data_IF_615781877265
#
_entry.id   IF_615781877265
#
_cell.length_a   1.000
_cell.length_b   1.000
_cell.length_c   1.000
_cell.angle_alpha   90.00
_cell.angle_beta   90.00
_cell.angle_gamma   90.00
#
_symmetry.space_group_name_H-M   'P 1'
#
loop_
_entity.id
_entity.type
_entity.pdbx_description
1 polymer ?
#
# COMPACT_ATOMS: atom_id res chain seq x y z
N UNK A 1 27.04 -39.79 0.93
CA UNK A 1 26.63 -41.02 1.08
C UNK A 1 24.84 -41.10 0.21
N UNK A 2 24.46 -41.89 -0.65
CA UNK A 2 23.04 -41.85 -0.64
C UNK A 2 22.64 -43.04 -0.60
N UNK A 3 21.63 -43.28 -0.22
CA UNK A 3 20.72 -44.24 0.58
C UNK A 3 19.12 -44.25 -0.64
N UNK A 4 18.98 -45.31 -1.32
CA UNK A 4 18.20 -45.20 -2.50
C UNK A 4 17.55 -46.81 -2.09
N UNK A 5 16.13 -46.83 -1.66
CA UNK A 5 15.30 -48.03 -1.58
C UNK A 5 13.49 -47.19 -1.36
N UNK A 6 12.85 -47.88 -1.78
CA UNK A 6 12.34 -48.20 -2.93
C UNK A 6 11.93 -49.58 -2.96
N UNK A 7 9.92 -49.22 -3.01
CA UNK A 7 8.85 -50.50 -3.00
C UNK A 7 7.94 -50.20 -1.92
N UNK A 8 7.19 -50.08 -1.52
CA UNK A 8 5.61 -50.63 -2.61
C UNK A 8 4.21 -50.12 -2.25
N UNK A 9 3.09 -50.44 -3.48
CA UNK A 9 2.09 -49.26 -3.33
C UNK A 9 1.21 -50.05 -2.47
N UNK A 10 -0.08 -48.93 -1.86
CA UNK A 10 -1.01 -48.51 -1.20
C UNK A 10 -1.99 -47.48 -1.89
N UNK A 11 -2.78 -47.68 -3.05
CA UNK A 11 -4.25 -46.82 -3.63
C UNK A 11 -5.17 -46.80 -2.73
N UNK A 12 -4.91 -45.41 -1.91
CA UNK A 12 -6.33 -44.66 -1.63
C UNK A 12 -6.16 -43.07 -1.69
N UNK A 13 -7.02 -42.91 -2.69
CA UNK A 13 -7.34 -41.42 -2.97
C UNK A 13 -7.97 -40.39 -2.07
N UNK A 14 -6.89 -39.34 -1.93
CA UNK A 14 -7.01 -38.26 -0.61
C UNK A 14 -5.94 -37.12 -1.37
N UNK A 15 -7.20 -36.52 -2.78
CA UNK A 15 -6.38 -35.40 -3.61
C UNK A 15 -6.61 -34.20 -2.74
N UNK A 16 -6.41 -33.87 -0.90
CA UNK A 16 -6.65 -32.87 -0.62
C UNK A 16 -5.66 -32.43 0.33
N UNK A 17 -3.91 -32.59 -0.03
CA UNK A 17 -3.43 -31.85 1.59
C UNK A 17 -2.47 -30.99 0.66
N UNK A 18 -2.81 -30.73 -0.34
CA UNK A 18 -1.20 -29.87 -0.96
C UNK A 18 -1.64 -28.17 -0.92
N UNK A 19 -2.06 -28.01 -0.30
CA UNK A 19 -2.64 -26.35 -0.34
C UNK A 19 -2.71 -25.68 0.77
N UNK A 20 -2.15 -26.56 2.05
CA UNK A 20 -2.73 -25.90 3.16
C UNK A 20 -1.34 -25.44 3.99
N UNK A 21 -0.43 -25.38 3.35
CA UNK A 21 0.88 -24.37 4.01
C UNK A 21 1.27 -23.11 3.78
N UNK A 22 0.60 -22.37 2.98
CA UNK A 22 0.56 -21.01 2.85
C UNK A 22 -0.66 -19.98 3.83
N UNK A 23 -0.92 -21.02 4.73
CA UNK A 23 -2.39 -20.07 5.58
C UNK A 23 -1.80 -20.06 7.09
N UNK A 24 -1.73 -18.46 6.95
CA UNK A 24 -1.05 -17.91 8.66
C UNK A 24 -1.81 -18.67 9.93
N UNK A 25 -1.16 -19.41 10.67
CA UNK A 25 -1.33 -19.89 11.03
C UNK A 25 -2.97 -19.48 12.53
N UNK A 26 -2.95 -18.21 12.78
CA UNK A 26 -4.13 -17.37 13.60
C UNK A 26 -5.14 -17.33 12.77
N UNK A 27 -5.82 -17.64 11.67
CA UNK A 27 -7.16 -17.85 11.03
C UNK A 27 -7.90 -18.77 10.98
N UNK A 28 -7.54 -20.15 11.75
CA UNK A 28 -7.67 -21.46 11.56
C UNK A 28 -8.87 -21.38 11.50
N UNK A 29 -10.42 -20.82 12.60
CA UNK A 29 -11.27 -20.92 13.35
C UNK A 29 -11.87 -19.66 12.88
N UNK A 30 -13.16 -19.62 11.79
CA UNK A 30 -13.89 -18.91 11.98
C UNK A 30 -15.06 -18.37 13.16
N UNK A 31 -14.44 -16.82 13.13
CA UNK A 31 -15.10 -16.49 14.62
C UNK A 31 -15.52 -15.41 14.01
N UNK A 32 -16.63 -14.62 14.72
CA UNK A 32 -17.40 -13.11 14.42
C UNK A 32 -17.17 -12.38 15.58
N UNK A 33 -16.80 -11.43 15.49
CA UNK A 33 -16.89 -10.16 17.01
C UNK A 33 -18.07 -9.47 16.30
N UNK A 34 -19.14 -9.20 17.44
CA UNK A 34 -19.72 -8.47 17.30
C UNK A 34 -20.21 -7.46 17.84
N UNK A 35 -20.08 -5.84 17.74
CA UNK A 35 -20.35 -5.10 18.40
C UNK A 35 -21.45 -4.29 18.54
N UNK A 36 -21.53 -3.00 19.21
CA UNK A 36 -23.10 -2.46 19.08
C UNK A 36 -22.64 -1.45 19.76
N UNK A 37 -22.65 -0.28 19.38
CA UNK A 37 -22.67 1.44 20.09
C UNK A 37 -24.11 2.15 20.90
N UNK A 38 -23.99 3.05 20.66
CA UNK A 38 -25.17 3.91 22.17
C UNK A 38 -26.14 4.54 20.49
N UNK A 39 -25.70 4.40 19.34
CA UNK A 39 -26.63 4.86 17.98
C UNK A 39 -27.02 3.75 17.61
N UNK A 40 -27.68 2.78 18.40
CA UNK A 40 -28.73 1.73 17.50
C UNK A 40 -27.61 0.67 16.88
N UNK A 41 -26.47 1.24 16.48
CA UNK A 41 -25.40 0.32 15.21
C UNK A 41 -25.13 -0.76 15.60
N UNK A 42 -25.17 -2.09 15.25
CA UNK A 42 -24.53 -3.10 15.11
C UNK A 42 -23.59 -3.66 14.34
N UNK A 43 -22.03 -3.97 14.36
CA UNK A 43 -21.28 -4.23 13.14
C UNK A 43 -20.63 -5.79 13.59
N UNK A 44 -20.71 -6.59 12.64
CA UNK A 44 -19.91 -7.59 12.46
C UNK A 44 -18.47 -7.66 11.67
N UNK A 45 -17.38 -8.15 12.23
CA UNK A 45 -16.13 -8.34 11.85
C UNK A 45 -15.72 -9.76 11.78
N UNK A 46 -15.61 -10.32 10.86
CA UNK A 46 -14.46 -11.82 10.73
C UNK A 46 -13.29 -11.45 11.20
N UNK A 47 -12.91 -12.49 12.12
CA UNK A 47 -11.78 -12.17 12.79
C UNK A 47 -11.39 -11.32 13.88
N UNK A 48 -12.41 -10.65 14.18
CA UNK A 48 -12.63 -8.79 14.56
C UNK A 48 -11.74 -8.20 13.89
N UNK A 49 -11.15 -8.36 12.31
CA UNK A 49 -10.93 -7.28 11.39
C UNK A 49 -11.41 -7.04 10.24
N UNK A 50 -11.90 -8.06 9.62
CA UNK A 50 -12.71 -7.58 8.26
C UNK A 50 -14.13 -7.56 8.61
N UNK A 51 -14.76 -6.20 8.47
CA UNK A 51 -16.70 -5.83 8.39
C UNK A 51 -17.06 -6.77 7.43
N UNK A 52 -18.17 -7.36 7.41
CA UNK A 52 -19.09 -8.26 7.10
C UNK A 52 -20.49 -7.72 7.44
N UNK A 53 -20.79 -6.50 7.92
CA UNK A 53 -22.12 -6.40 8.02
C UNK A 53 -22.51 -4.95 9.01
N UNK A 54 -23.50 -4.26 9.19
CA UNK A 54 -23.96 -3.31 10.18
C UNK A 54 -25.29 -3.72 9.97
N UNK A 55 -25.96 -3.38 11.37
CA UNK A 55 -27.21 -3.30 11.44
C UNK A 55 -27.41 -2.62 12.25
N UNK A 56 -28.78 -1.14 11.83
CA UNK A 56 -29.34 0.28 12.73
C UNK A 56 -30.54 -0.77 13.29
N UNK A 57 -30.59 -0.75 14.45
CA UNK A 57 -31.90 -1.44 14.84
C UNK A 57 -33.15 -0.16 15.00
N UNK A 58 -33.38 1.13 14.64
CA UNK A 58 -34.01 2.15 14.78
C UNK A 58 -34.98 1.45 13.13
N UNK A 59 -33.78 1.01 12.48
CA UNK A 59 -34.26 0.69 11.06
C UNK A 59 -35.41 -0.87 11.71
N UNK A 60 -35.17 -1.79 12.36
CA UNK A 60 -36.06 -2.58 12.53
C UNK A 60 -37.55 -2.76 12.83
N UNK A 61 -38.21 -3.03 11.66
CA UNK A 61 -40.08 -3.27 12.25
C UNK A 61 -39.92 -4.64 13.09
N UNK A 62 -39.72 -4.33 14.73
CA UNK A 62 -40.13 -5.41 15.42
C UNK A 62 -41.56 -6.20 15.65
N UNK A 63 -41.94 -7.17 15.36
CA UNK A 63 -43.66 -7.81 15.72
C UNK A 63 -43.82 -7.73 17.00
N UNK A 64 -44.37 -6.98 17.50
CA UNK A 64 -44.84 -6.73 18.94
C UNK A 64 -46.51 -7.79 18.99
N UNK A 65 -46.90 -7.77 19.83
CA UNK A 65 -48.03 -8.66 20.49
C UNK A 65 -48.55 -7.92 21.73
N UNK A 66 -49.72 -7.10 21.14
CA UNK A 66 -50.71 -6.45 22.28
C UNK A 66 -52.10 -6.96 22.21
N UNK A 67 -52.56 -8.13 23.15
CA UNK A 67 -53.92 -7.85 23.34
C UNK A 67 -54.61 -8.65 21.79
N UNK A 68 -53.77 -9.74 21.86
CA UNK A 68 -54.19 -10.54 20.32
C UNK A 68 -54.06 -9.67 19.24
N UNK A 69 -53.50 -8.91 18.66
CA UNK A 69 -53.03 -8.56 17.15
C UNK A 69 -51.85 -7.96 17.32
N UNK A 70 -51.12 -8.20 16.47
CA UNK A 70 -49.63 -7.97 15.95
C UNK A 70 -49.44 -6.45 15.55
N UNK A 71 -48.81 -5.89 16.05
CA UNK A 71 -48.62 -4.43 15.76
C UNK A 71 -46.77 -4.99 15.22
N UNK A 72 -46.42 -3.49 14.70
CA UNK A 72 -45.22 -3.46 14.13
C UNK A 72 -44.52 -2.09 14.79
N UNK A 73 -43.55 -2.37 15.88
CA UNK A 73 -43.20 -1.24 16.22
C UNK A 73 -41.85 -0.74 16.04
N UNK A 74 -41.27 0.26 16.16
CA UNK A 74 -39.67 0.79 16.26
C UNK A 74 -39.16 0.92 17.25
N UNK A 75 -37.98 1.21 17.38
CA UNK A 75 -37.23 1.20 19.13
C UNK A 75 -36.02 2.78 18.39
N UNK A 76 -37.33 3.84 19.08
CA UNK A 76 -36.79 4.93 18.88
C UNK A 76 -35.11 5.29 19.82
N UNK A 77 -34.50 6.16 19.84
CA UNK A 77 -33.18 6.52 21.01
C UNK A 77 -32.56 5.55 21.72
N UNK A 78 -32.65 4.11 20.95
CA UNK A 78 -32.41 3.13 21.41
C UNK A 78 -30.17 3.06 21.96
N UNK A 79 -30.17 2.60 22.63
CA UNK A 79 -28.93 2.08 22.69
C UNK A 79 -28.38 1.34 23.16
N UNK A 80 -27.32 0.13 22.73
CA UNK A 80 -27.08 -1.05 22.48
C UNK A 80 -26.55 -1.47 23.89
N UNK A 81 -26.77 -1.89 24.94
CA UNK A 81 -26.28 -2.65 26.43
C UNK A 81 -25.49 -3.81 26.33
N UNK A 82 -26.30 -4.76 25.37
CA UNK A 82 -25.58 -6.32 25.17
C UNK A 82 -25.40 -6.59 23.98
N UNK A 83 -24.50 -7.61 23.40
CA UNK A 83 -24.87 -8.22 22.11
C UNK A 83 -24.51 -9.66 22.54
N UNK A 84 -24.82 -10.66 22.03
CA UNK A 84 -24.50 -12.16 22.10
C UNK A 84 -24.96 -12.73 20.84
N UNK A 85 -23.81 -13.48 19.89
CA UNK A 85 -24.18 -14.21 18.71
C UNK A 85 -24.32 -16.05 19.49
N UNK A 86 -25.32 -16.09 19.05
CA UNK A 86 -25.43 -18.05 19.13
C UNK A 86 -24.17 -18.57 18.55
N UNK A 87 -23.84 -19.76 19.25
CA UNK A 87 -22.94 -20.76 18.37
C UNK A 87 -22.96 -21.54 17.05
N UNK A 88 -24.38 -21.62 16.98
CA UNK A 88 -23.98 -22.08 15.44
C UNK A 88 -24.48 -20.95 14.50
N UNK A 89 -24.56 -19.75 14.91
CA UNK A 89 -24.57 -18.04 14.16
C UNK A 89 -25.64 -18.06 13.80
N UNK A 90 -27.00 -18.80 13.74
CA UNK A 90 -28.32 -18.68 13.55
C UNK A 90 -29.05 -17.46 14.22
N UNK A 91 -28.30 -16.81 15.50
CA UNK A 91 -29.22 -16.29 15.75
C UNK A 91 -28.24 -15.09 17.16
N UNK A 92 -28.54 -13.75 16.83
CA UNK A 92 -28.20 -12.48 17.45
C UNK A 92 -29.37 -12.31 18.78
N UNK A 93 -28.79 -12.46 19.85
CA UNK A 93 -29.72 -11.74 21.17
C UNK A 93 -28.71 -10.37 21.23
N UNK A 94 -29.92 -9.18 21.41
CA UNK A 94 -29.57 -8.06 21.70
C UNK A 94 -30.41 -7.19 22.57
N UNK A 95 -29.49 -6.94 23.54
CA UNK A 95 -30.47 -6.25 24.62
C UNK A 95 -30.27 -4.61 24.55
N UNK A 96 -31.35 -3.64 24.76
CA UNK A 96 -31.13 -2.15 24.09
C UNK A 96 -31.68 -1.78 25.34
N UNK A 97 -31.43 -0.39 25.48
CA UNK A 97 -32.20 0.68 26.37
C UNK A 97 -33.03 1.23 25.40
N UNK A 98 -34.04 2.22 25.16
CA UNK A 98 -34.93 2.48 24.31
C UNK A 98 -36.71 2.85 24.42
N UNK A 99 -36.78 3.78 23.46
CA UNK A 99 -38.64 4.36 23.62
C UNK A 99 -39.21 2.83 22.67
N UNK A 100 -40.43 1.85 22.59
CA UNK A 100 -40.78 1.70 22.16
C UNK A 100 -42.03 1.96 21.32
N UNK A 101 -42.01 2.45 20.21
CA UNK A 101 -43.35 3.05 19.91
C UNK A 101 -43.65 2.19 18.47
N UNK A 102 -45.17 2.40 18.51
CA UNK A 102 -46.04 1.76 17.39
C UNK A 102 -45.55 2.43 15.98
N UNK A 103 -45.50 1.97 14.61
CA UNK A 103 -45.34 1.92 13.35
C UNK A 103 -46.68 2.42 12.81
N UNK A 104 -47.39 3.39 13.09
CA UNK A 104 -48.41 3.60 12.71
C UNK A 104 -48.61 4.01 11.14
N UNK A 105 -48.22 3.32 10.45
CA UNK A 105 -48.35 3.54 8.91
C UNK A 105 -49.31 2.57 8.09
N UNK A 106 -50.52 1.89 8.60
CA UNK A 106 -51.57 1.28 8.60
C UNK A 106 -52.60 1.50 9.57
N UNK A 107 -53.92 1.95 9.13
CA UNK A 107 -55.32 2.19 9.31
C UNK A 107 -55.91 3.24 10.78
N UNK A 108 -55.84 4.48 10.64
CA UNK A 108 -57.32 5.15 11.15
C UNK A 108 -57.07 6.02 12.11
N UNK A 109 -57.59 6.78 12.08
CA UNK A 109 -57.96 7.99 12.95
C UNK A 109 -58.71 7.43 14.93
N UNK A 110 -58.08 6.69 15.36
CA UNK A 110 -58.88 6.62 17.00
C UNK A 110 -57.53 6.78 17.67
N UNK A 111 -57.95 7.42 18.05
CA UNK A 111 -56.79 8.47 19.53
C UNK A 111 -57.20 7.19 21.01
N UNK A 112 -56.41 6.17 20.24
CA UNK A 112 -55.35 5.03 21.37
C UNK A 112 -54.37 5.84 22.17
N UNK A 113 -53.65 6.02 23.30
CA UNK A 113 -53.06 6.35 23.85
C UNK A 113 -51.69 5.44 23.72
N UNK A 114 -50.88 6.22 22.80
CA UNK A 114 -49.86 5.45 22.62
C UNK A 114 -49.51 4.83 24.12
N UNK A 115 -49.03 3.28 24.65
CA UNK A 115 -48.07 3.30 25.56
C UNK A 115 -46.69 3.37 24.79
N UNK A 116 -45.94 4.55 25.09
CA UNK A 116 -44.50 4.31 25.10
C UNK A 116 -43.84 3.72 25.96
N UNK A 117 -43.04 2.88 25.72
CA UNK A 117 -42.56 1.83 26.73
C UNK A 117 -41.42 2.12 26.80
N UNK A 118 -40.64 3.05 27.11
CA UNK A 118 -39.17 3.60 26.96
C UNK A 118 -38.87 2.83 28.70
N UNK A 119 -37.93 1.52 28.32
CA UNK A 119 -37.57 0.90 28.71
C UNK A 119 -36.09 -0.39 28.52
N UNK A 120 -36.05 -1.44 29.16
CA UNK A 120 -34.73 -2.41 28.50
C UNK A 120 -35.38 -3.46 27.46
N UNK A 121 -35.36 -3.92 26.19
CA UNK A 121 -36.23 -4.64 25.38
C UNK A 121 -34.67 -5.35 24.85
N UNK A 122 -35.31 -6.91 24.42
CA UNK A 122 -34.44 -7.78 24.51
C UNK A 122 -34.82 -8.62 22.89
N UNK A 123 -34.11 -8.18 21.97
CA UNK A 123 -34.13 -8.88 20.46
C UNK A 123 -33.50 -9.73 20.27
N UNK A 124 -34.44 -10.58 18.93
CA UNK A 124 -33.83 -11.94 18.39
C UNK A 124 -33.43 -11.95 17.01
N UNK A 125 -32.44 -11.48 16.60
CA UNK A 125 -32.20 -10.93 15.21
C UNK A 125 -31.74 -12.20 14.48
N UNK A 126 -32.26 -13.08 13.17
CA UNK A 126 -32.31 -13.81 12.63
C UNK A 126 -30.36 -13.37 11.68
N UNK A 127 -29.47 -14.29 12.43
CA UNK A 127 -28.23 -14.32 11.40
C UNK A 127 -28.00 -15.54 10.52
N UNK A 128 -28.93 -16.12 10.32
CA UNK A 128 -28.76 -17.31 9.85
C UNK A 128 -27.95 -17.56 8.39
N UNK A 129 -27.71 -16.33 7.53
CA UNK A 129 -26.88 -16.44 7.21
C UNK A 129 -25.20 -16.38 6.90
N UNK A 130 -24.76 -16.01 7.82
CA UNK A 130 -23.48 -16.29 8.34
C UNK A 130 -23.45 -17.89 9.09
N UNK A 131 -23.96 -18.57 9.18
CA UNK A 131 -24.35 -20.22 9.08
C UNK A 131 -24.20 -20.60 7.39
N UNK A 132 -24.78 -20.62 7.33
CA UNK A 132 -25.34 -20.39 5.34
C UNK A 132 -24.43 -20.53 4.47
N UNK A 133 -23.75 -19.06 4.58
CA UNK A 133 -22.71 -18.96 3.79
C UNK A 133 -20.96 -18.60 4.42
N UNK A 134 -21.03 -19.24 5.73
CA UNK A 134 -19.62 -19.75 6.17
C UNK A 134 -18.27 -20.12 5.82
N UNK A 135 -18.70 -20.74 4.79
CA UNK A 135 -17.63 -21.05 3.80
C UNK A 135 -16.86 -20.05 2.97
N UNK A 136 -18.18 -19.63 1.93
CA UNK A 136 -17.98 -18.26 1.54
C UNK A 136 -17.49 -16.93 2.08
N UNK A 137 -17.58 -17.18 3.33
CA UNK A 137 -17.65 -15.71 4.05
C UNK A 137 -16.30 -16.33 4.98
N UNK A 138 -16.19 -17.17 5.34
CA UNK A 138 -14.43 -17.67 5.66
C UNK A 138 -13.09 -16.93 4.43
N UNK A 139 -13.77 -17.62 3.51
CA UNK A 139 -12.76 -17.58 2.28
C UNK A 139 -12.00 -15.93 1.83
N UNK A 140 -13.61 -15.18 1.53
CA UNK A 140 -13.35 -13.94 1.47
C UNK A 140 -12.84 -13.58 2.51
N UNK A 141 -13.18 -13.34 3.95
CA UNK A 141 -12.31 -12.55 4.93
C UNK A 141 -11.04 -12.88 4.60
N UNK A 142 -10.50 -14.31 5.09
CA UNK A 142 -8.73 -14.60 5.00
C UNK A 142 -8.72 -13.66 3.78
N UNK A 143 -8.70 -13.98 2.48
CA UNK A 143 -7.90 -13.14 1.40
C UNK A 143 -7.64 -11.40 1.80
N UNK A 144 -8.99 -11.03 2.27
CA UNK A 144 -9.10 -9.72 2.57
C UNK A 144 -8.10 -9.06 4.07
N UNK A 145 -8.35 -10.37 5.33
CA UNK A 145 -7.23 -9.77 6.10
C UNK A 145 -5.55 -9.48 5.83
N UNK A 146 -5.17 -11.23 4.53
CA UNK A 146 -3.91 -11.33 3.92
C UNK A 146 -3.93 -10.03 3.76
N UNK A 147 -4.58 -9.26 2.97
CA UNK A 147 -3.95 -8.46 2.02
C UNK A 147 -4.35 -6.84 2.70
N UNK A 148 -4.78 -6.82 3.82
CA UNK A 148 -4.97 -5.70 4.71
C UNK A 148 -3.15 -5.65 5.57
N UNK A 149 -3.24 -7.18 6.31
CA UNK A 149 -1.61 -7.19 6.57
C UNK A 149 -0.14 -7.01 5.55
N UNK A 150 -0.64 -7.65 4.33
CA UNK A 150 0.00 -6.97 3.51
C UNK A 150 0.34 -5.36 3.06
N UNK A 151 -0.92 -4.62 3.38
CA UNK A 151 -0.94 -3.16 3.15
C UNK A 151 0.18 -2.73 3.88
N UNK A 152 -0.01 -3.14 5.56
CA UNK A 152 1.37 -2.20 6.29
C UNK A 152 1.93 -2.93 6.08
N UNK A 153 2.79 -3.69 5.18
CA UNK A 153 4.09 -4.26 5.37
C UNK A 153 4.43 -3.14 4.13
N UNK A 154 3.61 -3.01 2.91
CA UNK A 154 4.00 -1.63 2.06
C UNK A 154 3.90 -0.24 2.81
N UNK A 155 3.02 0.09 3.49
CA UNK A 155 3.36 1.13 4.23
C UNK A 155 4.58 1.27 4.59
N UNK A 156 4.98 0.65 5.45
CA UNK A 156 6.06 0.67 6.63
C UNK A 156 7.24 0.59 5.71
N UNK A 157 7.27 -0.18 4.63
CA UNK A 157 8.39 -0.16 3.56
C UNK A 157 8.42 1.37 2.73
N UNK A 158 7.36 1.80 2.31
CA UNK A 158 7.31 3.02 1.31
C UNK A 158 7.70 4.51 2.83
N UNK A 159 7.38 3.76 4.13
CA UNK A 159 7.95 5.30 4.75
C UNK A 159 9.30 4.97 5.32
N UNK A 160 10.01 3.99 5.63
CA UNK A 160 11.83 3.40 5.88
C UNK A 160 12.26 4.04 4.76
N UNK A 161 12.15 3.56 3.39
CA UNK A 161 12.88 4.35 1.74
C UNK A 161 12.87 5.58 1.88
N UNK A 162 11.34 6.09 2.50
CA UNK A 162 11.17 7.61 2.07
C UNK A 162 12.28 8.56 3.26
N UNK A 163 12.04 8.06 4.10
CA UNK A 163 13.32 8.58 5.61
C UNK A 163 14.34 8.08 5.69
N UNK A 164 15.07 7.27 4.82
CA UNK A 164 16.56 6.67 4.62
C UNK A 164 16.71 7.53 3.62
N UNK A 165 16.29 7.41 2.07
CA UNK A 165 16.90 8.50 1.16
C UNK A 165 16.45 9.90 1.91
N UNK A 166 15.80 10.69 2.51
CA UNK A 166 15.80 12.30 2.38
C UNK A 166 16.86 12.28 3.35
N UNK A 167 17.36 11.77 4.65
CA UNK A 167 18.08 11.60 5.19
C UNK A 167 19.83 11.80 4.73
N UNK A 168 19.75 10.64 3.81
CA UNK A 168 21.17 10.82 2.75
C UNK A 168 20.98 11.68 1.86
N UNK A 169 19.90 12.14 1.21
CA UNK A 169 19.90 13.34 0.56
C UNK A 169 20.06 14.81 0.61
N UNK A 170 19.64 15.03 2.27
CA UNK A 170 19.94 16.19 2.86
C UNK A 170 21.20 16.64 3.50
N UNK A 171 22.05 15.26 3.92
CA UNK A 171 23.58 14.94 3.50
C UNK A 171 24.82 15.30 2.49
N UNK A 172 23.85 14.77 1.62
CA UNK A 172 24.32 15.31 -0.03
C UNK A 172 24.53 16.83 -0.19
N UNK A 173 22.93 17.23 0.04
CA UNK A 173 23.05 18.54 -0.68
C UNK A 173 24.01 19.78 0.35
N UNK A 174 23.13 19.61 1.85
CA UNK A 174 24.48 20.11 3.01
C UNK A 174 25.32 20.38 2.32
N UNK A 175 26.43 19.51 1.92
CA UNK A 175 28.23 19.83 1.67
C UNK A 175 28.06 19.99 -0.10
N UNK A 176 27.06 19.76 -0.81
CA UNK A 176 27.63 20.29 -2.20
C UNK A 176 27.23 21.45 -2.51
N UNK A 177 25.98 22.27 -1.45
CA UNK A 177 25.30 23.53 -1.55
C UNK A 177 26.10 24.28 -0.64
N UNK A 178 27.81 23.72 -0.51
CA UNK A 178 28.47 24.87 -0.32
C UNK A 178 29.41 25.28 -1.14
N UNK A 179 29.50 24.47 -1.93
CA UNK A 179 30.01 24.75 -3.70
C UNK A 179 29.61 26.35 -3.88
N UNK A 180 28.21 26.14 -4.07
CA UNK A 180 27.66 27.41 -4.97
C UNK A 180 27.86 28.34 -4.05
N UNK A 181 27.85 28.88 -2.68
CA UNK A 181 28.28 29.41 -1.72
C UNK A 181 29.82 30.27 -2.25
N UNK A 182 30.81 29.23 -2.84
CA UNK A 182 32.13 29.26 -2.94
C UNK A 182 32.33 29.92 -3.99
N UNK A 183 31.40 29.56 -5.14
CA UNK A 183 31.30 30.41 -6.82
C UNK A 183 31.16 31.53 -6.67
N UNK A 184 29.90 31.91 -5.67
CA UNK A 184 29.43 33.20 -5.58
C UNK A 184 30.53 34.33 -4.48
N UNK A 185 31.26 33.58 -3.95
CA UNK A 185 32.50 34.17 -3.13
C UNK A 185 33.47 34.45 -3.91
N UNK A 186 33.77 33.47 -5.10
CA UNK A 186 34.77 34.32 -5.93
C UNK A 186 34.33 34.73 -6.81
N UNK A 187 33.56 35.33 -6.86
CA UNK A 187 32.75 36.15 -8.33
C UNK A 187 32.40 35.54 -9.37
N UNK A 188 32.09 34.60 -9.82
CA UNK A 188 31.66 33.95 -10.99
C UNK A 188 30.20 33.86 -10.72
N UNK A 189 29.74 33.52 -12.26
CA UNK A 189 28.19 33.84 -12.29
C UNK A 189 27.99 31.71 -13.30
N UNK A 190 28.93 31.06 -12.60
CA UNK A 190 28.46 29.66 -13.12
C UNK A 190 27.57 29.18 -12.14
N UNK A 191 27.07 27.84 -12.39
CA UNK A 191 26.81 27.12 -11.75
C UNK A 191 27.58 25.83 -11.36
N UNK A 192 27.65 25.23 -10.15
CA UNK A 192 28.34 23.77 -9.96
C UNK A 192 28.29 23.15 -11.04
N UNK A 193 27.29 22.47 -11.69
CA UNK A 193 27.02 21.72 -12.81
C UNK A 193 28.03 22.50 -14.09
N UNK A 194 27.96 24.06 -14.09
CA UNK A 194 29.01 24.10 -15.16
C UNK A 194 30.63 24.13 -15.08
N UNK A 195 31.00 24.51 -13.87
CA UNK A 195 31.92 24.20 -13.04
C UNK A 195 32.38 23.01 -12.99
N UNK A 196 31.86 21.92 -13.02
CA UNK A 196 32.06 20.38 -12.33
C UNK A 196 32.31 19.53 -13.99
N UNK A 197 31.49 20.03 -14.83
CA UNK A 197 31.09 20.16 -16.43
C UNK A 197 32.66 20.19 -17.12
N UNK A 198 33.29 21.51 -16.24
CA UNK A 198 34.29 22.13 -16.94
C UNK A 198 35.75 21.45 -16.80
N UNK A 199 35.65 21.21 -15.80
CA UNK A 199 36.21 20.09 -14.78
C UNK A 199 36.51 18.93 -15.57
N UNK A 200 35.48 18.53 -15.83
CA UNK A 200 35.27 16.98 -16.20
C UNK A 200 35.98 17.10 -17.88
N UNK A 201 35.48 18.36 -18.86
CA UNK A 201 35.97 18.55 -20.01
C UNK A 201 37.56 18.97 -19.85
N UNK A 202 38.07 18.80 -18.68
CA UNK A 202 39.91 19.08 -18.74
C UNK A 202 40.73 20.41 -18.85
N UNK A 203 39.36 21.06 -18.56
CA UNK A 203 39.97 22.67 -17.95
C UNK A 203 40.72 23.08 -16.97
N UNK A 204 41.50 23.74 -16.77
CA UNK A 204 41.81 24.08 -15.37
C UNK A 204 41.00 24.11 -14.33
N UNK A 205 40.97 23.59 -13.25
CA UNK A 205 40.47 24.00 -12.29
C UNK A 205 40.13 25.00 -11.62
N UNK A 206 39.09 25.49 -11.50
CA UNK A 206 38.74 26.81 -11.09
C UNK A 206 38.98 27.22 -9.34
N UNK A 207 39.13 28.27 -8.97
CA UNK A 207 39.71 28.94 -8.01
C UNK A 207 38.12 28.03 -6.64
N UNK A 208 37.12 28.35 -6.81
CA UNK A 208 36.28 27.42 -5.63
C UNK A 208 35.99 26.30 -5.49
N UNK A 209 36.19 25.61 -7.18
CA UNK A 209 36.14 24.08 -7.07
C UNK A 209 37.41 23.44 -6.40
N UNK A 210 38.58 23.79 -6.75
CA UNK A 210 40.19 23.95 -6.07
C UNK A 210 39.81 23.42 -4.52
N UNK A 211 39.29 24.74 -4.06
CA UNK A 211 38.94 25.07 -2.37
C UNK A 211 37.85 24.13 -2.01
N UNK A 212 36.79 24.06 -2.66
CA UNK A 212 35.76 22.70 -2.61
C UNK A 212 36.19 21.68 -2.71
N UNK A 213 36.83 21.03 -3.54
CA UNK A 213 37.38 19.28 -3.67
C UNK A 213 38.40 19.07 -2.29
N UNK A 214 39.56 19.94 -2.29
CA UNK A 214 40.80 19.73 -1.51
C UNK A 214 40.25 20.34 -0.01
N UNK A 215 39.56 21.63 0.27
CA UNK A 215 39.52 22.25 1.68
C UNK A 215 38.31 21.48 2.31
N UNK A 216 37.25 21.81 1.85
CA UNK A 216 35.98 21.63 2.50
C UNK A 216 35.65 20.17 2.06
N UNK A 217 35.74 19.52 1.26
CA UNK A 217 34.85 17.86 0.72
C UNK A 217 36.05 16.59 1.04
N UNK A 218 37.39 17.02 0.44
CA UNK A 218 38.52 16.08 0.40
C UNK A 218 38.14 14.35 0.52
N UNK A 219 39.39 14.01 -0.17
CA UNK A 219 39.11 12.02 0.32
C UNK A 219 38.27 11.68 1.34
N UNK A 220 38.01 12.19 1.95
CA UNK A 220 37.65 11.24 3.69
C UNK A 220 36.15 12.17 3.46
N UNK A 221 35.57 13.06 3.12
CA UNK A 221 34.32 13.61 3.23
C UNK A 221 33.46 12.47 1.68
N UNK A 222 34.43 12.81 0.56
CA UNK A 222 33.79 12.32 -0.88
C UNK A 222 33.78 10.83 -0.20
N UNK A 223 34.56 9.77 0.51
CA UNK A 223 34.16 8.53 0.62
C UNK A 223 32.84 8.70 1.95
N UNK A 224 33.03 9.47 2.37
CA UNK A 224 31.88 9.23 3.68
C UNK A 224 30.57 9.53 2.88
N UNK A 225 30.42 10.52 2.11
CA UNK A 225 29.27 10.82 1.19
C UNK A 225 29.00 9.52 0.32
N UNK A 226 29.69 9.19 -0.23
CA UNK A 226 29.66 8.14 -1.09
C UNK A 226 28.82 7.15 -0.66
N UNK A 227 29.31 6.84 0.59
CA UNK A 227 29.03 5.18 1.61
C UNK A 227 27.73 5.70 2.01
N UNK A 228 27.50 7.14 2.38
CA UNK A 228 25.91 7.23 2.58
C UNK A 228 24.43 7.17 1.85
N UNK A 229 25.07 7.92 0.70
CA UNK A 229 24.35 8.16 -0.35
C UNK A 229 23.87 6.50 -1.37
N UNK A 230 24.87 6.18 -1.76
CA UNK A 230 25.05 4.69 -2.12
C UNK A 230 25.06 3.76 -1.35
N UNK A 231 24.87 4.10 -0.24
CA UNK A 231 24.41 3.02 0.93
C UNK A 231 23.16 2.72 1.08
N UNK A 232 22.37 4.05 1.65
CA UNK A 232 21.23 4.39 1.49
C UNK A 232 20.03 3.77 0.24
N UNK A 233 20.48 3.80 -1.20
CA UNK A 233 20.18 3.71 -1.88
C UNK A 233 19.82 2.18 -2.05
N UNK A 234 21.47 1.08 -1.41
CA UNK A 234 21.32 -0.06 -1.30
C UNK A 234 20.39 -0.91 -0.43
N UNK A 235 20.38 -0.02 0.74
CA UNK A 235 19.21 -0.47 1.67
C UNK A 235 18.38 -0.33 1.03
N UNK A 236 17.51 0.65 0.82
CA UNK A 236 16.07 0.72 -0.67
C UNK A 236 15.94 -0.23 -1.51
N UNK A 237 17.32 -0.56 -2.55
CA UNK A 237 17.09 -1.90 -2.85
C UNK A 237 16.57 -2.90 -2.61
N UNK A 238 17.41 -3.30 -1.11
CA UNK A 238 17.17 -4.72 -0.32
C UNK A 238 15.63 -4.30 0.25
N UNK A 239 14.47 -3.52 1.09
CA UNK A 239 13.60 -3.19 1.38
C UNK A 239 12.65 -3.87 -0.06
N UNK A 240 12.79 -3.11 -0.92
CA UNK A 240 12.31 -3.53 -2.43
C UNK A 240 12.17 -4.73 -2.62
N UNK A 241 13.29 -5.35 -2.97
CA UNK A 241 13.14 -7.12 -2.82
C UNK A 241 12.85 -7.72 -1.65
N UNK A 242 12.95 -7.45 -0.60
CA UNK A 242 12.42 -8.40 0.60
C UNK A 242 11.19 -8.34 1.12
N UNK A 243 10.64 -6.65 0.82
CA UNK A 243 10.04 -6.36 1.38
C UNK A 243 8.31 -5.97 0.37
N UNK A 244 9.06 -5.21 -0.03
CA UNK A 244 7.61 -4.29 -1.17
C UNK A 244 7.29 -5.46 -2.32
N UNK A 245 7.99 -5.97 -3.17
CA UNK A 245 8.24 -6.31 -4.26
C UNK A 245 6.91 -7.84 -3.90
N UNK A 246 7.84 -8.49 -2.85
CA UNK A 246 6.81 -9.48 -2.24
C UNK A 246 5.67 -9.18 -1.86
N UNK A 247 4.79 -8.07 -0.84
CA UNK A 247 4.08 -7.65 -0.49
C UNK A 247 3.20 -7.44 -1.73
N UNK A 248 3.56 -6.85 -2.81
CA UNK A 248 2.99 -6.51 -4.10
C UNK A 248 2.27 -7.66 -5.07
N UNK A 249 3.65 -8.43 -5.14
CA UNK A 249 2.87 -9.75 -5.39
C UNK A 249 2.09 -10.62 -5.24
N UNK A 250 2.07 -10.81 -3.56
CA UNK A 250 1.10 -11.66 -2.72
C UNK A 250 0.00 -11.08 -2.77
N UNK A 251 -0.17 -9.53 -2.84
CA UNK A 251 -1.73 -8.79 -2.65
C UNK A 251 -2.05 -9.27 -4.21
N UNK A 252 -1.68 -9.04 -5.31
CA UNK A 252 -1.89 -9.06 -6.51
C UNK A 252 -2.47 -10.56 -6.54
N UNK A 253 -1.88 -11.76 -6.13
CA UNK A 253 -2.28 -12.81 -5.87
C UNK A 253 -3.61 -13.30 -5.25
N UNK A 254 -3.61 -12.80 -4.19
CA UNK A 254 -5.02 -12.95 -3.24
C UNK A 254 -6.23 -11.96 -4.18
N UNK A 255 -5.20 -10.97 -4.36
CA UNK A 255 -7.00 -10.26 -5.61
C UNK A 255 -7.40 -10.82 -6.56
N UNK A 256 -6.14 -11.76 -7.54
CA UNK A 256 -6.55 -12.58 -8.26
C UNK A 256 -7.50 -13.99 -7.97
N UNK A 257 -7.28 -14.12 -6.24
CA UNK A 257 -8.58 -15.62 -5.65
C UNK A 257 -9.84 -14.87 -5.62
N UNK A 258 -9.83 -13.25 -5.17
CA UNK A 258 -11.15 -12.70 -4.78
C UNK A 258 -11.28 -12.42 -6.09
N UNK A 259 -10.83 -12.28 -6.98
CA UNK A 259 -11.65 -12.15 -8.80
C UNK A 259 -11.91 -13.93 -9.55
N UNK A 260 -10.97 -14.77 -8.69
CA UNK A 260 -11.99 -16.15 -8.98
C UNK A 260 -13.32 -16.66 -8.44
N UNK A 261 -13.11 -16.20 -7.03
CA UNK A 261 -14.67 -15.85 -6.08
C UNK A 261 -15.62 -15.52 -6.95
N UNK A 262 -15.55 -13.77 -7.03
CA UNK A 262 -16.66 -12.99 -7.15
C UNK A 262 -16.98 -13.74 -9.06
N UNK A 263 -16.31 -13.65 -9.83
CA UNK A 263 -16.96 -14.91 -10.74
C UNK A 263 -17.65 -16.10 -10.75
N UNK A 264 -17.61 -16.75 -9.55
CA UNK A 264 -18.77 -17.56 -8.96
C UNK A 264 -20.33 -16.84 -8.66
N UNK A 265 -20.61 -16.39 -9.39
CA UNK A 265 -21.81 -15.32 -8.76
C UNK A 265 -22.96 -15.98 -8.53
N UNK A 266 -23.18 -17.12 -8.19
CA UNK A 266 -24.19 -17.85 -7.91
C UNK A 266 -24.24 -18.45 -6.13
N UNK A 267 -22.55 -18.71 -5.63
CA UNK A 267 -22.07 -18.94 -4.02
C UNK A 267 -21.89 -17.22 -3.97
N UNK A 268 -21.14 -15.86 -4.91
CA UNK A 268 -20.42 -14.86 -4.08
C UNK A 268 -21.41 -14.14 -4.11
N UNK A 269 -22.23 -13.77 -4.96
CA UNK A 269 -23.09 -12.89 -5.28
C UNK A 269 -24.05 -12.31 -3.68
N UNK A 270 -24.55 -13.61 -3.33
CA UNK A 270 -25.19 -13.06 -2.15
C UNK A 270 -25.04 -13.31 -1.27
N UNK A 271 -23.53 -12.88 -0.94
CA UNK A 271 -22.42 -12.13 0.01
C UNK A 271 -22.06 -10.90 -0.49
N UNK A 272 -22.06 -9.96 -1.42
CA UNK A 272 -22.15 -8.85 -2.04
C UNK A 272 -20.66 -8.54 -2.66
N UNK A 273 -20.13 -9.68 -2.76
CA UNK A 273 -18.73 -10.19 -3.28
C UNK A 273 -18.85 -9.76 -4.68
N UNK A 274 -18.70 -8.44 -5.25
CA UNK A 274 -18.94 -7.79 -6.83
C UNK A 274 -17.94 -7.99 -8.01
N UNK A 275 -18.30 -8.49 -8.90
CA UNK A 275 -17.36 -8.38 -10.04
C UNK A 275 -16.62 -7.15 -10.39
N UNK A 276 -17.70 -6.27 -10.56
CA UNK A 276 -16.81 -4.87 -11.15
C UNK A 276 -16.18 -4.26 -10.07
N UNK A 277 -16.40 -4.34 -8.80
CA UNK A 277 -15.28 -4.08 -7.89
C UNK A 277 -14.02 -4.40 -7.59
N UNK A 278 -13.94 -5.96 -8.01
CA UNK A 278 -13.00 -6.94 -7.93
C UNK A 278 -12.12 -6.41 -9.04
N UNK A 279 -12.53 -6.51 -10.34
CA UNK A 279 -11.84 -6.30 -11.29
C UNK A 279 -11.41 -4.93 -11.15
N UNK A 280 -11.50 -3.74 -10.93
CA UNK A 280 -11.42 -2.66 -10.59
C UNK A 280 -9.49 -2.57 -9.33
N UNK A 281 -10.17 -3.50 -8.15
CA UNK A 281 -9.08 -3.24 -7.74
C UNK A 281 -8.18 -4.24 -7.85
N UNK A 282 -8.01 -5.84 -9.07
CA UNK A 282 -6.89 -6.31 -9.33
C UNK A 282 -6.11 -5.28 -10.07
N UNK A 283 -7.36 -4.56 -11.21
CA UNK A 283 -6.49 -3.66 -11.76
C UNK A 283 -5.24 -2.32 -11.06
N UNK A 284 -5.84 -2.11 -10.11
CA UNK A 284 -5.07 -1.11 -9.06
C UNK A 284 -3.56 -2.44 -9.12
N UNK A 285 -3.61 -3.51 -8.33
CA UNK A 285 -2.91 -4.31 -8.05
C UNK A 285 -1.60 -4.06 -9.13
N UNK A 286 -2.47 -4.75 -10.46
CA UNK A 286 -1.48 -5.12 -11.46
C UNK A 286 -0.80 -3.14 -11.63
N UNK A 287 -1.07 -1.81 -11.39
CA UNK A 287 -0.76 -0.83 -11.63
C UNK A 287 0.49 -0.76 -10.82
N UNK A 288 0.19 -1.17 -9.23
CA UNK A 288 1.02 -1.14 -8.27
C UNK A 288 2.91 -1.74 -8.39
N UNK A 289 2.20 -2.86 -8.72
CA UNK A 289 3.01 -3.97 -9.59
C UNK A 289 4.20 -3.45 -10.50
N UNK A 290 3.56 -2.66 -11.60
CA UNK A 290 4.73 -1.61 -12.04
C UNK A 290 5.13 -0.92 -11.89
N UNK A 291 4.52 0.11 -10.96
CA UNK A 291 5.12 0.98 -9.64
C UNK A 291 6.14 0.75 -9.05
N UNK A 292 6.20 -0.50 -8.70
CA UNK A 292 7.48 -1.27 -7.92
C UNK A 292 8.51 -1.60 -9.01
N UNK A 293 8.62 -2.04 -10.19
CA UNK A 293 9.45 -2.50 -11.15
C UNK A 293 10.16 -0.91 -11.78
N UNK A 294 9.16 -0.40 -11.77
CA UNK A 294 9.35 1.49 -12.65
C UNK A 294 10.64 1.97 -11.11
N UNK A 295 10.10 2.01 -9.78
CA UNK A 295 10.71 2.41 -9.06
C UNK A 295 12.41 1.83 -8.65
N UNK A 296 12.48 0.60 -8.74
CA UNK A 296 13.39 -0.76 -8.66
C UNK A 296 14.39 -0.08 -9.73
N UNK A 297 14.00 -0.15 -10.86
CA UNK A 297 14.42 1.07 -12.13
C UNK A 297 15.67 2.02 -11.94
N UNK A 298 15.01 3.12 -11.26
CA UNK A 298 15.05 4.47 -11.54
C UNK A 298 16.03 4.02 -10.11
N UNK A 299 15.50 3.78 -9.13
CA UNK A 299 16.99 3.74 -8.16
C UNK A 299 17.63 3.19 -8.65
N UNK A 300 17.86 1.89 -9.30
CA UNK A 300 19.03 1.14 -9.38
C UNK A 300 19.95 2.42 -10.33
N UNK A 301 19.37 2.82 -11.37
CA UNK A 301 20.03 3.88 -12.08
C UNK A 301 21.15 5.10 -11.62
N UNK A 302 19.87 5.36 -10.58
CA UNK A 302 20.55 6.46 -9.42
C UNK A 302 21.60 6.48 -8.87
N UNK A 303 21.36 4.98 -8.42
CA UNK A 303 22.62 4.72 -7.31
C UNK A 303 23.99 4.21 -8.10
N UNK A 304 23.83 3.95 -9.64
CA UNK A 304 24.98 3.69 -10.58
C UNK A 304 25.53 4.97 -10.73
N UNK A 305 25.10 5.99 -11.37
CA UNK A 305 24.65 7.55 -11.52
C UNK A 305 26.27 8.03 -10.11
N UNK A 306 25.24 7.94 -9.06
CA UNK A 306 26.43 8.39 -7.74
C UNK A 306 27.50 8.15 -7.21
N UNK A 307 27.35 6.44 -7.54
CA UNK A 307 28.50 5.47 -7.48
C UNK A 307 29.84 5.77 -8.50
N UNK A 308 29.55 6.28 -9.69
CA UNK A 308 30.10 6.80 -11.13
C UNK A 308 30.73 8.07 -10.80
N UNK A 309 29.83 9.19 -10.23
CA UNK A 309 30.13 10.12 -9.77
C UNK A 309 31.41 10.55 -9.13
N UNK A 310 30.97 9.40 -7.77
CA UNK A 310 31.76 9.71 -6.40
C UNK A 310 33.37 9.55 -6.81
N UNK A 311 33.32 8.10 -7.77
CA UNK A 311 34.27 7.37 -8.64
C UNK A 311 35.26 8.45 -9.38
N UNK A 312 34.68 9.37 -9.87
CA UNK A 312 35.34 10.14 -10.85
C UNK A 312 35.92 11.59 -9.83
N UNK A 313 35.18 11.82 -8.73
CA UNK A 313 35.14 13.25 -8.19
C UNK A 313 36.47 12.87 -6.50
N UNK A 314 36.81 11.47 -6.64
CA UNK A 314 37.83 11.04 -6.14
C UNK A 314 38.93 10.69 -6.72
N UNK A 315 38.87 11.08 -8.00
CA UNK A 315 40.09 10.26 -8.87
C UNK A 315 40.65 12.27 -9.16
N UNK A 316 39.60 13.14 -9.06
CA UNK A 316 39.97 14.51 -9.17
C UNK A 316 40.71 14.82 -7.84
N UNK A 317 40.03 14.36 -6.72
CA UNK A 317 40.60 15.23 -5.68
C UNK A 317 42.40 14.42 -5.67
N UNK A 318 42.59 13.45 -5.68
CA UNK A 318 44.04 12.97 -5.46
C UNK A 318 44.77 13.01 -6.62
N UNK A 319 43.82 13.66 -7.71
CA UNK A 319 44.99 14.41 -9.01
C UNK A 319 45.40 15.90 -8.36
N UNK A 320 44.46 16.29 -7.66
CA UNK A 320 44.84 17.58 -6.82
C UNK A 320 45.80 17.87 -6.19
N UNK A 321 45.77 16.54 -5.62
CA UNK A 321 46.60 16.57 -3.94
C UNK A 321 48.20 15.61 -4.65
N UNK A 322 48.62 15.19 -5.52
CA UNK A 322 49.52 14.96 -6.34
C UNK A 322 50.12 13.37 -5.71
N UNK A 323 48.59 12.89 -5.10
CA UNK A 323 49.03 11.38 -4.52
C UNK A 323 49.35 10.37 -5.53
N UNK A 324 50.46 9.44 -5.46
CA UNK A 324 50.71 7.89 -6.28
C UNK A 324 49.65 7.37 -6.17
N UNK A 325 48.71 7.68 -7.35
CA UNK A 325 47.44 6.53 -7.54
C UNK A 325 47.91 5.42 -8.24
N UNK A 326 48.13 4.31 -7.82
CA UNK A 326 48.94 3.14 -8.01
C UNK A 326 47.23 2.16 -9.20
N UNK A 327 46.39 2.29 -9.01
CA UNK A 327 45.46 2.29 -9.32
C UNK A 327 43.99 3.73 -9.70
N UNK A 328 44.17 4.60 -10.42
CA UNK A 328 42.79 5.60 -10.08
C UNK A 328 41.78 4.70 -10.39
N UNK A 329 40.52 5.10 -9.60
CA UNK A 329 39.06 4.48 -9.62
C UNK A 329 38.56 4.23 -11.00
N UNK A 330 38.49 3.40 -11.89
CA UNK A 330 37.57 3.83 -13.37
C UNK A 330 35.74 4.44 -13.01
N UNK A 331 36.02 4.96 -13.76
CA UNK A 331 34.67 5.97 -14.43
C UNK A 331 34.22 6.32 -15.40
N UNK A 332 32.96 6.48 -16.08
CA UNK A 332 32.25 6.61 -17.17
C UNK A 332 32.05 7.97 -17.12
N UNK A 333 32.86 8.68 -18.25
CA UNK A 333 32.36 10.13 -18.31
C UNK A 333 31.10 10.53 -18.60
N UNK A 334 30.26 10.04 -19.60
CA UNK A 334 29.25 10.12 -20.86
C UNK A 334 28.38 9.77 -19.01
N UNK A 335 28.38 9.06 -17.79
CA UNK A 335 27.68 9.01 -17.01
C UNK A 335 27.60 9.73 -15.81
N UNK A 336 29.30 10.55 -15.85
CA UNK A 336 29.00 12.02 -15.23
C UNK A 336 28.50 12.58 -15.84
N UNK A 337 27.89 13.25 -17.14
CA UNK A 337 27.63 13.91 -17.98
C UNK A 337 26.08 13.94 -17.45
N UNK A 338 26.01 12.59 -17.58
CA UNK A 338 24.35 12.27 -17.53
C UNK A 338 23.93 12.67 -16.19
N UNK A 339 24.73 12.13 -15.05
CA UNK A 339 24.25 13.25 -13.55
C UNK A 339 24.25 14.18 -13.77
N UNK A 340 25.28 15.23 -13.72
CA UNK A 340 25.67 16.98 -13.29
C UNK A 340 24.27 17.24 -14.30
N UNK A 341 23.86 16.58 -15.00
CA UNK A 341 22.69 17.64 -16.07
C UNK A 341 21.48 16.98 -15.31
N UNK A 342 21.01 15.99 -15.15
CA UNK A 342 19.91 15.54 -14.46
C UNK A 342 19.66 14.85 -13.31
N UNK A 343 20.72 14.61 -12.16
CA UNK A 343 20.63 14.26 -10.97
C UNK A 343 21.25 15.14 -9.96
N UNK A 344 21.93 15.85 -10.48
CA UNK A 344 22.91 17.00 -9.55
C UNK A 344 21.90 17.81 -8.83
N UNK A 345 20.57 18.47 -9.53
CA UNK A 345 19.61 18.96 -8.77
C UNK A 345 18.39 18.54 -8.57
N UNK A 346 18.13 17.30 -9.30
CA UNK A 346 16.92 17.00 -9.19
C UNK A 346 17.00 15.43 -8.17
N UNK A 347 16.00 14.84 -7.81
CA UNK A 347 15.68 14.13 -6.70
C UNK A 347 14.69 12.92 -7.28
N UNK A 348 15.00 12.33 -8.74
CA UNK A 348 13.29 11.17 -9.07
C UNK A 348 13.39 9.94 -8.17
N UNK A 349 14.22 9.55 -6.89
CA UNK A 349 13.81 8.28 -5.85
C UNK A 349 12.97 9.25 -5.13
N UNK A 350 13.37 10.36 -4.64
CA UNK A 350 12.35 10.94 -4.25
C UNK A 350 11.02 11.60 -4.33
N UNK A 351 10.67 12.00 -5.39
CA UNK A 351 9.57 12.68 -6.57
C UNK A 351 8.84 10.99 -6.58
N UNK A 352 9.34 9.98 -7.08
CA UNK A 352 8.62 8.27 -7.04
C UNK A 352 8.22 7.98 -5.92
N UNK A 353 8.68 8.03 -4.11
CA UNK A 353 8.09 8.15 -3.00
C UNK A 353 7.39 8.73 -2.69
N UNK A 354 7.45 10.09 -2.95
CA UNK A 354 6.44 11.20 -2.16
C UNK A 354 5.18 10.83 -2.51
N UNK A 355 4.13 11.18 -1.71
CA UNK A 355 2.62 11.18 -1.58
C UNK A 355 2.35 12.94 -1.37
N UNK A 356 2.94 13.59 -2.63
CA UNK A 356 2.58 15.14 -2.21
C UNK A 356 1.24 15.68 -2.84
N UNK A 357 0.40 16.39 -1.76
CA UNK A 357 -0.87 17.01 -2.00
C UNK A 357 -0.75 18.09 -3.69
N UNK A 358 0.28 18.21 -4.15
CA UNK A 358 0.11 19.23 -5.38
C UNK A 358 0.42 18.15 -6.70
N UNK A 359 -0.79 18.29 -7.27
CA UNK A 359 -1.15 17.91 -8.71
C UNK A 359 0.29 17.58 -9.74
N UNK A 360 1.39 17.61 -8.89
CA UNK A 360 2.47 17.33 -9.83
C UNK A 360 2.41 15.92 -10.31
N UNK A 361 1.76 15.83 -11.85
CA UNK A 361 2.02 14.74 -12.00
C UNK A 361 3.44 14.30 -13.13
N UNK A 362 3.93 13.25 -13.08
CA UNK A 362 4.94 12.82 -13.68
C UNK A 362 5.31 13.08 -15.01
N UNK A 363 6.10 14.01 -15.50
CA UNK A 363 6.27 13.70 -17.06
C UNK A 363 6.21 12.26 -17.25
N UNK A 364 5.98 12.22 -18.56
CA UNK A 364 6.01 11.11 -19.34
C UNK A 364 6.08 11.13 -20.72
N UNK A 365 7.24 10.95 -21.07
CA UNK A 365 7.26 10.99 -23.02
C UNK A 365 6.40 10.69 -23.95
N UNK A 366 5.50 11.30 -24.88
CA UNK A 366 5.08 11.11 -25.99
C UNK A 366 4.59 9.69 -26.53
N UNK A 367 5.96 9.13 -27.17
CA UNK A 367 6.07 7.74 -27.16
C UNK A 367 5.56 6.70 -26.32
N UNK A 368 5.97 6.36 -24.91
CA UNK A 368 5.92 5.78 -24.09
C UNK A 368 4.07 5.74 -23.71
N UNK A 369 3.63 7.53 -23.25
CA UNK A 369 2.04 7.40 -23.30
C UNK A 369 0.99 7.03 -24.84
N UNK A 370 2.10 7.10 -25.80
CA UNK A 370 1.49 6.03 -27.34
C UNK A 370 1.09 4.76 -26.40
N UNK A 371 1.99 4.33 -26.42
CA UNK A 371 2.78 3.24 -26.36
C UNK A 371 1.32 2.36 -24.85
N UNK A 372 1.10 3.22 -24.48
CA UNK A 372 0.19 2.54 -23.14
C UNK A 372 -1.37 2.69 -23.78
N UNK A 373 -1.70 3.64 -24.57
CA UNK A 373 -2.71 3.69 -24.94
C UNK A 373 -3.12 2.14 -26.49
N UNK A 374 -1.77 1.80 -26.59
CA UNK A 374 -2.04 0.85 -27.43
C UNK A 374 -3.00 -0.33 -27.05
N UNK A 375 -1.78 -0.03 -25.26
CA UNK A 375 -1.71 -1.60 -24.94
C UNK A 375 -3.51 -1.68 -24.28
N UNK A 376 -3.90 -0.54 -23.93
CA UNK A 376 -5.51 -0.37 -23.56
C UNK A 376 -6.29 -0.99 -24.67
N UNK A 377 -6.19 -1.36 -25.91
CA UNK A 377 -6.26 -1.73 -27.34
C UNK A 377 -6.52 -3.15 -26.85
N UNK A 378 -5.18 -3.76 -26.48
CA UNK A 378 -5.04 -5.14 -26.13
C UNK A 378 -5.54 -5.59 -24.73
N UNK A 379 -5.80 -5.27 -23.94
CA UNK A 379 -6.55 -5.18 -23.12
C UNK A 379 -5.70 -5.27 -21.65
N UNK A 380 -5.14 -4.22 -21.80
CA UNK A 380 -4.19 -3.49 -20.47
C UNK A 380 -4.83 -2.57 -19.80
N UNK A 381 -4.72 -2.33 -18.60
CA UNK A 381 -4.65 -1.22 -18.01
C UNK A 381 -5.36 -0.08 -18.68
N UNK A 382 -6.83 0.37 -18.32
CA UNK A 382 -7.95 1.32 -18.55
C UNK A 382 -7.48 2.35 -18.53
N UNK A 383 -6.99 2.97 -16.94
CA UNK A 383 -6.44 3.98 -16.36
C UNK A 383 -5.15 3.81 -17.07
N UNK A 384 -4.94 4.95 -17.89
CA UNK A 384 -3.61 5.38 -18.42
C UNK A 384 -2.68 6.47 -18.14
N UNK A 385 -3.08 6.95 -16.81
CA UNK A 385 -2.26 7.69 -16.38
C UNK A 385 -1.62 6.84 -14.97
N UNK A 386 -1.56 5.84 -14.87
CA UNK A 386 -0.33 5.06 -13.62
C UNK A 386 0.70 5.77 -13.52
N UNK A 387 1.82 5.91 -14.97
CA UNK A 387 2.88 5.89 -14.80
C UNK A 387 2.94 7.94 -14.46
N UNK A 388 1.96 8.73 -14.40
CA UNK A 388 2.06 9.94 -13.95
C UNK A 388 1.84 9.91 -12.49
N UNK A 389 1.48 9.00 -11.76
CA UNK A 389 1.56 9.03 -10.34
C UNK A 389 2.83 8.24 -9.79
N UNK A 390 2.93 8.58 -8.62
CA UNK A 390 4.35 8.46 -7.58
C UNK A 390 3.77 7.16 -7.49
N UNK A 391 4.82 6.16 -6.52
CA UNK A 391 4.58 4.66 -6.12
C UNK A 391 3.40 4.85 -5.03
N UNK A 392 4.17 5.69 -4.15
CA UNK A 392 2.58 5.96 -2.80
C UNK A 392 1.38 6.27 -3.56
N UNK A 393 1.42 7.31 -4.52
CA UNK A 393 0.15 7.95 -5.11
C UNK A 393 -0.87 6.55 -5.63
N UNK A 394 0.14 5.43 -5.90
CA UNK A 394 -0.73 4.48 -6.82
C UNK A 394 -0.92 3.17 -5.75
N UNK A 395 -0.17 2.79 -4.52
CA UNK A 395 -0.66 2.42 -3.44
C UNK A 395 -1.52 2.72 -2.88
N UNK A 396 -1.99 4.05 -2.59
CA UNK A 396 -3.07 4.67 -2.13
C UNK A 396 -4.31 4.32 -2.95
N UNK A 397 -4.64 4.44 -3.95
CA UNK A 397 -5.45 4.23 -5.46
C UNK A 397 -5.75 2.30 -4.54
N UNK A 398 -4.54 1.72 -4.96
CA UNK A 398 -4.95 0.41 -4.88
C UNK A 398 -5.91 0.27 -2.87
N UNK A 399 -5.22 0.95 -1.92
CA UNK A 399 -5.62 0.51 -0.94
C UNK A 399 -7.46 1.50 -0.75
N UNK A 400 -7.62 2.14 -1.40
CA UNK A 400 -9.10 3.07 -1.40
C UNK A 400 -10.07 2.09 -2.31
N UNK A 401 -9.12 1.49 -3.53
CA UNK A 401 -9.96 0.33 -4.29
C UNK A 401 -10.36 -1.18 -2.83
N UNK A 402 -9.50 -1.42 -1.86
CA UNK A 402 -9.59 -2.39 -1.36
C UNK A 402 -10.30 -2.39 -0.49
N UNK A 403 -10.53 -1.17 0.49
CA UNK A 403 -11.19 -0.65 1.08
C UNK A 403 -12.95 -0.48 0.66
N UNK A 404 -13.19 -0.28 -0.45
CA UNK A 404 -14.51 -0.57 -1.20
C UNK A 404 -14.60 -1.95 -0.99
N UNK A 405 -14.08 -3.10 -1.19
CA UNK A 405 -14.34 -4.23 -1.41
C UNK A 405 -15.26 -4.60 -0.38
N UNK A 406 -16.57 -4.98 -0.54
CA UNK A 406 -17.94 -4.97 0.66
C UNK A 406 -17.73 -5.59 1.72
N UNK A 407 -17.91 -4.91 2.52
CA UNK A 407 -18.22 -5.03 3.88
C UNK A 407 -19.77 -5.16 4.34
#
# INVERSE_FOLDING_TARGET
MPGLVSGDAGFTDDGQDSFVEFSNSSHRRFNILCSGDRDGTLLFSIFGIFPIGKINIHLCKIPYMVEDRQTRCKLLNSSIAKVALSKDLCHLTVTCYGELVEDETELGDEQMVGHNMHGLHCLMLDTSIFQKRKNELHQVAQQASNIEELNEVVRASLSVMHKQWSDAMSTFHEKFNSLSNLIVGHGLDSSPQEEFLSLLGGARTSPPVHQFLVNSLGESGTKRLSKVVCGAGKELQLVVLNHLQPAAEIIAFRMGELRGLSRWRARYRGIGLDETLIDSAMEKAGMFLVQVDRFMRVLSSVVQLFSNFFSWLLKCIKLLMSEASDQPPIYNSELVIVFLKFLYDQDPVKQLLEASEADHCIEIDLETTQRIKELIQFGGFSDAKYLQRTLAKEFLQLELRCSHIPS
#
